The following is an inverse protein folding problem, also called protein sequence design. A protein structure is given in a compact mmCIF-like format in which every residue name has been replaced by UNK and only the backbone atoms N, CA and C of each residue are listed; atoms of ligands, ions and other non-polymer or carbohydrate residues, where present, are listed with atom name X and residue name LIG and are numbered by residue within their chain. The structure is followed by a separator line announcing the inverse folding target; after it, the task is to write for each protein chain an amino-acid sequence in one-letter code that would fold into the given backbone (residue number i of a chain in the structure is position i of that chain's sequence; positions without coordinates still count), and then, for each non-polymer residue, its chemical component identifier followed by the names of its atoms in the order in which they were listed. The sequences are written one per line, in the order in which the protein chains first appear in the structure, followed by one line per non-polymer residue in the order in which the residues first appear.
data_IF_950872770841
#
_entry.id   IF_950872770841
#
_cell.length_a   1.000
_cell.length_b   1.000
_cell.length_c   1.000
_cell.angle_alpha   90.00
_cell.angle_beta   90.00
_cell.angle_gamma   90.00
#
_symmetry.space_group_name_H-M   'P 1'
#
loop_
_entity.id
_entity.type
_entity.pdbx_description
1 polymer ?
#
# COMPACT_ATOMS: atom_id res chain seq x y z
N UNK A 1 -11.29 15.37 -0.09
CA UNK A 1 -10.63 14.64 0.17
C UNK A 1 -9.27 14.03 1.21
N UNK A 2 -9.28 14.85 2.45
CA UNK A 2 -7.95 14.56 2.98
C UNK A 2 -8.54 14.75 4.89
N UNK A 3 -9.97 14.04 4.81
CA UNK A 3 -10.81 14.55 6.58
C UNK A 3 -10.73 13.03 6.74
N UNK A 4 -10.44 13.18 8.41
CA UNK A 4 -10.21 11.77 9.14
C UNK A 4 -11.80 11.34 9.24
N UNK A 5 -12.75 12.48 9.24
CA UNK A 5 -14.01 11.97 9.73
C UNK A 5 -14.88 11.30 9.31
N UNK A 6 -14.99 11.03 7.78
CA UNK A 6 -15.51 9.73 7.26
C UNK A 6 -15.23 8.16 7.72
N UNK A 7 -13.54 8.48 8.21
CA UNK A 7 -13.14 7.26 8.40
C UNK A 7 -13.54 6.77 9.77
N UNK A 8 -13.71 7.90 10.64
CA UNK A 8 -13.92 7.85 12.09
C UNK A 8 -15.45 6.91 11.88
N UNK A 9 -16.13 8.14 11.25
CA UNK A 9 -17.63 7.46 11.18
C UNK A 9 -17.99 5.65 10.67
N UNK A 10 -16.84 5.69 9.28
CA UNK A 10 -16.74 4.05 8.80
C UNK A 10 -16.27 2.77 10.02
N UNK A 11 -14.83 3.60 10.93
CA UNK A 11 -15.15 2.66 12.12
C UNK A 11 -15.82 1.94 12.97
N UNK A 12 -16.87 3.23 13.07
CA UNK A 12 -18.26 3.01 13.86
C UNK A 12 -18.18 3.00 15.24
N UNK A 13 -17.10 3.02 15.88
CA UNK A 13 -17.15 2.67 17.52
C UNK A 13 -16.10 1.22 17.41
N UNK A 14 -15.47 0.80 16.72
CA UNK A 14 -14.77 -0.23 16.53
C UNK A 14 -13.35 -0.20 16.67
N UNK A 15 -13.18 -1.15 17.67
CA UNK A 15 -11.62 -0.72 18.58
C UNK A 15 -10.49 -0.75 17.06
N UNK A 16 -10.02 0.35 16.74
CA UNK A 16 -8.87 0.48 15.44
C UNK A 16 -7.30 0.07 16.07
N UNK A 17 -6.54 -1.34 15.94
CA UNK A 17 -5.25 -1.80 16.33
C UNK A 17 -3.88 -1.10 15.52
N UNK A 18 -4.10 -0.60 14.59
CA UNK A 18 -3.40 0.25 13.71
C UNK A 18 -4.02 0.78 12.38
N UNK A 19 -2.91 1.78 12.36
CA UNK A 19 -3.17 2.78 10.90
C UNK A 19 -2.08 2.08 9.91
N UNK A 20 -2.14 1.79 9.00
CA UNK A 20 -1.04 1.09 8.03
C UNK A 20 -1.11 2.02 6.66
N UNK A 21 -0.15 2.51 6.26
CA UNK A 21 0.30 3.19 5.68
C UNK A 21 1.26 2.32 4.08
N UNK A 22 0.75 2.28 3.18
CA UNK A 22 1.01 1.52 1.93
C UNK A 22 2.26 1.74 1.50
N UNK A 23 2.09 3.16 1.57
CA UNK A 23 3.50 4.33 1.21
C UNK A 23 3.65 5.53 1.83
N UNK A 24 4.94 6.82 1.45
CA UNK A 24 4.73 7.67 1.77
C UNK A 24 4.22 9.00 1.26
N UNK A 25 3.49 9.03 0.55
CA UNK A 25 3.15 9.90 -0.75
C UNK A 25 1.63 10.80 -0.08
N UNK A 26 1.63 12.05 -0.35
CA UNK A 26 0.74 12.77 0.82
C UNK A 26 -0.58 12.41 0.96
N UNK A 27 -0.78 11.81 -0.45
CA UNK A 27 -2.53 11.20 -0.82
C UNK A 27 -3.13 10.51 0.02
N UNK A 28 -1.80 9.81 0.77
CA UNK A 28 -2.32 8.20 1.12
C UNK A 28 -2.00 8.64 2.23
N UNK A 29 -1.01 9.74 3.05
CA UNK A 29 -0.73 10.04 4.56
C UNK A 29 -1.45 11.39 5.20
N UNK A 30 -2.32 12.37 4.29
CA UNK A 30 -2.54 13.29 5.07
C UNK A 30 -3.43 13.42 5.62
N UNK A 31 -4.18 12.17 5.96
CA UNK A 31 -4.95 11.82 6.98
C UNK A 31 -4.83 11.57 8.82
N UNK A 32 -3.42 10.58 8.07
CA UNK A 32 -2.68 9.70 8.91
C UNK A 32 -2.71 10.15 10.78
N UNK A 33 -1.95 11.67 11.13
CA UNK A 33 -1.64 12.09 12.13
C UNK A 33 -3.34 11.92 13.23
N UNK A 34 -3.84 13.10 12.59
CA UNK A 34 -5.42 13.29 13.14
C UNK A 34 -6.01 12.07 13.40
N UNK A 35 -5.91 11.28 12.20
CA UNK A 35 -7.55 9.95 12.83
C UNK A 35 -6.21 8.77 13.74
N UNK A 36 -5.10 8.96 13.66
CA UNK A 36 -4.37 8.48 14.77
C UNK A 36 -4.39 8.63 16.25
N UNK A 37 -4.82 10.13 16.24
CA UNK A 37 -4.98 10.87 17.28
C UNK A 37 -6.37 10.87 17.91
N UNK A 38 -7.32 10.22 17.26
CA UNK A 38 -9.00 10.17 17.29
C UNK A 38 -9.53 9.05 17.68
N UNK A 39 -8.47 7.86 16.91
CA UNK A 39 -8.64 6.52 17.08
C UNK A 39 -7.81 5.80 18.14
N UNK A 40 -6.59 6.51 18.86
CA UNK A 40 -5.71 6.34 19.52
C UNK A 40 -5.09 4.88 19.28
N UNK A 41 -4.66 4.77 17.79
CA UNK A 41 -3.93 3.50 17.02
C UNK A 41 -2.48 4.01 16.79
N UNK A 42 -1.76 3.13 16.54
CA UNK A 42 0.00 3.36 15.71
C UNK A 42 -0.27 4.01 14.55
N UNK A 43 0.42 4.78 13.82
CA UNK A 43 1.01 4.47 12.69
C UNK A 43 1.81 3.76 11.89
N UNK A 44 1.84 3.08 11.12
CA UNK A 44 3.01 2.17 10.47
C UNK A 44 3.18 2.67 8.89
N UNK A 45 4.36 2.64 9.16
CA UNK A 45 4.89 2.85 7.89
C UNK A 45 6.25 2.14 7.28
N UNK A 46 6.91 1.53 6.20
CA UNK A 46 7.70 1.30 5.83
C UNK A 46 9.18 2.32 6.29
N UNK A 47 9.95 1.69 6.99
CA UNK A 47 11.27 2.68 7.20
C UNK A 47 11.97 3.41 5.73
N UNK A 48 12.14 2.59 4.57
CA UNK A 48 12.62 3.77 3.47
C UNK A 48 11.53 4.49 2.75
N UNK A 49 10.34 4.94 3.44
CA UNK A 49 9.33 5.97 3.02
C UNK A 49 9.41 7.18 3.61
N UNK A 50 10.64 6.82 4.85
CA UNK A 50 10.00 8.43 5.99
C UNK A 50 10.25 9.56 5.05
N UNK A 51 11.62 9.49 3.79
CA UNK A 51 11.33 10.73 3.55
C UNK A 51 10.57 11.25 2.82
N UNK A 52 9.74 10.63 2.19
CA UNK A 52 8.18 11.39 1.55
C UNK A 52 7.49 11.59 2.61
N UNK A 53 7.84 10.33 3.86
CA UNK A 53 6.23 11.20 5.09
C UNK A 53 7.06 12.36 5.27
N UNK A 54 8.10 12.60 5.49
CA UNK A 54 8.33 14.12 5.88
C UNK A 54 8.19 15.15 5.26
N UNK A 55 8.21 14.90 3.71
CA UNK A 55 7.85 15.79 2.82
C UNK A 55 6.36 16.64 3.43
N UNK A 56 5.63 15.69 3.78
CA UNK A 56 4.44 16.22 4.08
C UNK A 56 3.71 16.54 5.88
N UNK A 57 4.66 15.69 6.38
CA UNK A 57 4.64 15.76 8.18
C UNK A 57 5.58 16.13 8.75
N UNK A 58 6.52 16.75 8.52
CA UNK A 58 8.08 16.80 9.05
C UNK A 58 7.83 17.01 10.40
N UNK A 59 7.02 16.77 11.22
CA UNK A 59 7.15 17.62 12.53
C UNK A 59 6.35 16.34 13.38
N UNK A 60 5.97 15.12 13.20
CA UNK A 60 5.90 13.81 13.49
C UNK A 60 6.04 12.81 12.65
N UNK A 61 6.73 11.47 13.66
CA UNK A 61 6.98 10.58 13.12
C UNK A 61 6.01 9.35 13.11
N UNK A 62 6.26 8.44 12.17
CA UNK A 62 5.09 7.22 12.23
C UNK A 62 5.73 5.98 13.42
N UNK A 63 4.29 6.00 14.06
CA UNK A 63 4.71 5.14 15.54
C UNK A 63 5.91 3.91 15.20
N UNK A 64 5.36 3.27 14.14
CA UNK A 64 6.25 1.62 14.24
C UNK A 64 6.13 1.27 13.15
N UNK A 65 7.73 0.43 12.86
CA UNK A 65 7.93 0.51 11.08
C UNK A 65 7.10 -0.63 10.79
N UNK A 66 6.25 -0.74 9.55
CA UNK A 66 6.09 -1.54 8.74
C UNK A 66 7.03 -2.40 8.31
N UNK A 67 6.73 -3.61 8.30
CA UNK A 67 8.53 -4.43 8.22
C UNK A 67 7.59 -5.28 6.65
N UNK A 68 8.42 -5.97 5.73
CA UNK A 68 8.13 -6.87 4.93
C UNK A 68 8.12 -8.78 5.53
N UNK A 69 6.86 -9.40 5.52
CA UNK A 69 6.72 -10.26 5.87
C UNK A 69 6.21 -10.56 6.98
N UNK A 70 6.16 -9.35 7.77
CA UNK A 70 5.17 -9.27 9.00
C UNK A 70 3.60 -9.45 8.97
N UNK A 71 3.25 -9.99 10.02
CA UNK A 71 1.52 -10.34 9.77
C UNK A 71 1.00 -9.14 10.83
N UNK A 72 -0.50 -8.55 10.15
CA UNK A 72 -0.80 -7.91 11.63
C UNK A 72 -2.02 -8.32 11.58
N UNK A 73 -2.84 -7.98 12.43
CA UNK A 73 -3.77 -8.69 13.06
C UNK A 73 -4.74 -8.01 13.68
N UNK A 74 -6.06 -8.16 13.05
CA UNK A 74 -7.31 -7.11 13.34
C UNK A 74 -8.28 -8.04 13.28
N UNK A 75 -8.85 -8.55 15.04
CA UNK A 75 -9.49 -9.76 15.20
C UNK A 75 -8.80 -11.22 14.97
N UNK A 76 -9.81 -11.46 13.80
CA UNK A 76 -9.28 -12.79 13.28
C UNK A 76 -8.61 -13.06 11.57
N UNK A 77 -8.92 -11.50 11.45
CA UNK A 77 -7.67 -11.30 10.16
C UNK A 77 -6.63 -11.49 10.32
N UNK A 78 -5.64 -11.76 9.38
CA UNK A 78 -4.42 -11.96 9.20
C UNK A 78 -3.89 -11.28 7.94
N UNK A 79 -3.35 -9.92 7.89
CA UNK A 79 -2.52 -9.12 6.67
C UNK A 79 -1.26 -9.53 6.88
N UNK A 80 -0.49 -10.09 5.69
CA UNK A 80 1.18 -10.23 5.45
C UNK A 80 1.04 -8.87 4.69
N UNK A 81 2.24 -8.41 5.12
CA UNK A 81 2.81 -6.94 4.55
C UNK A 81 3.61 -7.87 3.59
N UNK A 82 3.99 -7.25 2.23
CA UNK A 82 4.58 -7.41 0.95
C UNK A 82 5.29 -6.28 0.91
N UNK A 83 6.68 -6.22 0.91
CA UNK A 83 7.51 -4.98 0.74
C UNK A 83 7.35 -5.44 -1.14
N UNK A 84 7.07 -3.76 -1.84
CA UNK A 84 7.22 -3.85 -3.31
C UNK A 84 7.73 -2.62 -3.80
N UNK A 85 9.12 -2.41 -3.57
CA UNK A 85 9.32 -1.11 -4.03
C UNK A 85 9.39 -0.80 -5.35
N UNK A 86 9.69 0.32 -5.50
CA UNK A 86 9.55 1.18 -6.83
C UNK A 86 8.80 1.76 -7.58
N UNK A 87 7.30 2.27 -7.01
CA UNK A 87 6.51 3.59 -7.22
C UNK A 87 7.06 4.63 -5.91
N UNK A 88 7.62 3.83 -4.76
CA UNK A 88 8.29 4.06 -3.61
C UNK A 88 9.42 3.82 -2.92
N UNK A 89 10.14 3.74 -2.45
CA UNK A 89 11.43 2.95 -1.90
C UNK A 89 10.81 2.34 -0.72
N UNK A 90 9.84 2.70 -0.30
CA UNK A 90 9.16 1.57 1.12
C UNK A 90 7.62 1.45 0.79
N UNK A 91 7.49 1.74 -0.34
CA UNK A 91 5.80 0.91 -1.01
C UNK A 91 5.92 -0.67 -0.53
N UNK A 92 4.55 -0.88 0.16
CA UNK A 92 3.76 -2.14 0.25
C UNK A 92 3.20 -2.59 0.64
N UNK A 93 2.53 -3.96 -0.06
CA UNK A 93 0.96 -4.43 -0.51
C UNK A 93 0.76 -5.53 0.94
N UNK A 94 -0.75 -5.29 1.27
CA UNK A 94 -1.20 -6.00 2.81
C UNK A 94 -2.36 -7.64 1.69
N UNK A 95 -1.60 -8.22 2.08
CA UNK A 95 -1.99 -9.83 1.65
C UNK A 95 -3.34 -10.60 2.63
N UNK A 96 -4.41 -10.44 2.32
CA UNK A 96 -5.42 -11.33 2.98
C UNK A 96 -6.06 -12.40 2.24
N UNK A 97 -4.67 -13.22 2.56
CA UNK A 97 -5.12 -14.57 1.90
C UNK A 97 -5.84 -15.49 2.21
N UNK A 98 -6.70 -15.06 3.09
CA UNK A 98 -8.08 -16.24 3.55
C UNK A 98 -9.18 -15.74 2.60
N UNK A 99 -9.66 -14.28 2.34
CA UNK A 99 -10.46 -14.14 1.44
C UNK A 99 -9.89 -13.59 0.11
N UNK A 100 -8.52 -14.09 -0.01
CA UNK A 100 -8.00 -13.73 -1.47
C UNK A 100 -7.96 -11.85 -2.01
N UNK A 101 -7.51 -11.38 -0.77
CA UNK A 101 -7.52 -10.05 -1.29
C UNK A 101 -6.00 -9.63 -0.96
N UNK A 102 -5.92 -8.45 -1.83
CA UNK A 102 -4.27 -7.63 -1.54
C UNK A 102 -4.70 -6.36 -2.28
N UNK A 103 -4.60 -5.39 -0.85
CA UNK A 103 -4.41 -3.79 -1.19
C UNK A 103 -3.19 -3.38 -1.94
N UNK A 104 -2.88 -3.37 -2.64
CA UNK A 104 -1.36 -2.74 -3.74
C UNK A 104 -0.85 -1.57 -3.37
N UNK A 105 -1.76 -0.47 -2.67
CA UNK A 105 -1.30 0.92 -2.81
C UNK A 105 -1.45 1.26 -4.66
N UNK A 106 -0.27 2.39 -4.81
CA UNK A 106 0.01 2.63 -6.02
C UNK A 106 1.49 1.68 -6.40
N UNK A 107 1.54 0.46 -5.99
CA UNK A 107 2.68 -0.55 -6.59
C UNK A 107 1.80 -1.42 -7.78
N UNK A 108 0.47 -2.22 -8.08
CA UNK A 108 -0.05 -2.23 -9.36
C UNK A 108 -1.81 -1.90 -9.46
N UNK A 109 -1.99 -1.63 -10.18
CA UNK A 109 -3.23 -1.06 -10.81
C UNK A 109 -3.84 -1.88 -11.83
N UNK A 110 -5.20 -1.51 -12.25
CA UNK A 110 -5.77 -1.85 -13.59
C UNK A 110 -5.08 -1.42 -14.38
N UNK A 111 -4.29 -2.14 -15.49
CA UNK A 111 -3.42 -1.52 -16.75
C UNK A 111 -1.87 -1.43 -16.29
N UNK A 112 -1.49 -2.27 -15.17
CA UNK A 112 -0.22 -2.05 -14.87
C UNK A 112 0.61 -1.21 -13.04
N UNK A 113 1.74 -0.99 -13.68
CA UNK A 113 2.53 -0.50 -12.30
C UNK A 113 2.11 0.97 -12.21
N UNK A 114 2.34 1.48 -10.97
CA UNK A 114 2.02 2.77 -10.78
C UNK A 114 2.99 3.59 -11.31
N UNK A 115 2.70 4.82 -11.35
CA UNK A 115 3.85 5.92 -11.98
C UNK A 115 5.41 5.96 -11.74
N UNK A 116 6.04 5.72 -12.29
CA UNK A 116 7.48 6.17 -11.90
C UNK A 116 7.92 6.99 -13.17
N UNK A 117 9.71 7.74 -12.19
CA UNK A 117 9.68 8.94 -13.23
C UNK A 117 10.02 9.96 -12.50
N UNK A 118 9.11 10.09 -11.06
CA UNK A 118 9.30 11.15 -10.19
C UNK A 118 10.10 10.73 -8.98
N UNK A 119 10.50 11.30 -7.69
CA UNK A 119 11.17 11.23 -6.51
C UNK A 119 11.34 9.94 -6.08
N UNK A 120 12.63 9.50 -6.04
CA UNK A 120 12.84 8.13 -5.44
C UNK A 120 12.02 6.75 -5.93
N UNK A 121 10.90 6.87 -7.33
CA UNK A 121 10.55 5.83 -7.87
C UNK A 121 11.61 5.33 -9.23
N UNK A 122 11.37 3.90 -9.04
CA UNK A 122 12.04 3.73 -10.60
C UNK A 122 11.56 2.31 -11.36
N UNK A 123 11.72 2.20 -12.35
CA UNK A 123 10.56 1.35 -13.28
C UNK A 123 10.78 0.19 -13.44
N UNK A 124 12.15 -0.05 -13.55
CA UNK A 124 12.97 -1.51 -12.95
C UNK A 124 12.38 -2.39 -11.74
N UNK A 125 12.66 -1.47 -10.51
CA UNK A 125 12.65 -2.08 -9.34
C UNK A 125 10.54 -2.44 -9.11
N UNK A 126 10.08 -1.38 -9.48
CA UNK A 126 8.61 -1.71 -9.27
C UNK A 126 8.14 -2.91 -10.67
N UNK A 127 8.34 -3.32 -11.65
CA UNK A 127 8.05 -4.72 -12.20
C UNK A 127 8.94 -5.68 -11.90
N UNK A 128 10.22 -5.29 -11.21
CA UNK A 128 10.64 -6.97 -10.57
C UNK A 128 9.59 -7.04 -9.14
N UNK A 129 9.17 -5.73 -8.19
CA UNK A 129 8.60 -5.80 -7.30
C UNK A 129 7.09 -6.83 -8.18
N UNK A 130 6.15 -6.16 -8.86
CA UNK A 130 5.07 -7.09 -9.41
C UNK A 130 5.19 -8.39 -9.59
N UNK A 131 6.08 -8.83 -10.75
CA UNK A 131 6.74 -9.73 -11.27
C UNK A 131 6.97 -10.82 -10.19
N UNK A 132 7.73 -10.80 -9.08
CA UNK A 132 8.52 -11.38 -8.22
C UNK A 132 7.03 -12.04 -7.00
N UNK A 133 6.60 -10.58 -6.54
CA UNK A 133 6.52 -10.94 -5.26
C UNK A 133 4.42 -11.04 -5.83
N UNK A 134 3.64 -10.05 -6.68
CA UNK A 134 2.48 -9.89 -6.71
C UNK A 134 1.85 -10.43 -7.80
N UNK A 135 2.32 -11.29 -9.01
CA UNK A 135 2.08 -12.24 -9.88
C UNK A 135 1.99 -13.39 -9.60
N UNK A 136 3.18 -13.84 -8.52
CA UNK A 136 3.08 -15.64 -7.62
C UNK A 136 2.13 -15.49 -7.10
N UNK A 137 1.01 -14.19 -6.44
CA UNK A 137 -0.35 -15.11 -5.62
C UNK A 137 -1.33 -15.73 -6.81
N UNK A 138 -2.51 -16.28 -6.13
CA UNK A 138 -3.22 -17.26 -6.81
C UNK A 138 -4.03 -15.81 -7.55
N UNK A 139 -4.77 -16.61 -9.07
CA UNK A 139 -5.11 -15.63 -10.01
C UNK A 139 -6.43 -15.10 -10.07
N UNK A 140 -6.97 -15.77 -8.82
CA UNK A 140 -8.07 -15.02 -8.36
C UNK A 140 -8.04 -14.14 -7.35
N UNK A 141 -7.11 -13.53 -6.63
CA UNK A 141 -7.12 -12.55 -6.00
C UNK A 141 -7.41 -11.86 -6.44
N UNK A 142 -8.62 -10.61 -5.75
CA UNK A 142 -8.77 -9.76 -5.80
C UNK A 142 -7.94 -8.69 -5.19
N UNK A 143 -7.54 -7.41 -6.46
CA UNK A 143 -6.64 -6.23 -6.07
C UNK A 143 -7.22 -5.38 -5.75
N UNK A 144 -7.41 -4.38 -4.46
CA UNK A 144 -7.77 -3.17 -4.19
C UNK A 144 -6.67 -2.08 -4.08
N UNK A 145 -6.86 -1.53 -5.35
CA UNK A 145 -5.52 -0.59 -6.05
C UNK A 145 -5.55 0.80 -4.85
N UNK A 146 -4.84 1.73 -4.88
CA UNK A 146 -4.67 3.21 -4.18
C UNK A 146 -5.65 4.01 -5.08
N UNK A 147 -5.64 3.68 -6.34
CA UNK A 147 -6.58 4.84 -7.46
C UNK A 147 -7.39 4.15 -8.10
N UNK A 148 -8.26 4.84 -8.53
CA UNK A 148 -9.32 3.52 -9.79
C UNK A 148 -10.05 2.36 -9.26
N UNK A 149 -9.93 1.36 -10.44
CA UNK A 149 -10.93 0.53 -10.08
C UNK A 149 -9.98 -0.62 -9.70
N UNK A 150 -10.96 -1.68 -8.79
CA UNK A 150 -10.32 -2.94 -8.52
C UNK A 150 -10.47 -3.48 -9.37
N UNK A 151 -8.80 -4.91 -9.56
CA UNK A 151 -8.67 -5.86 -10.90
C UNK A 151 -8.16 -7.14 -10.27
N UNK A 152 -7.82 -7.71 -11.21
CA UNK A 152 -7.25 -9.61 -10.60
C UNK A 152 -6.23 -9.63 -10.60
N UNK A 153 -4.78 -10.69 -10.37
CA UNK A 153 -3.80 -10.95 -10.25
C UNK A 153 -3.37 -11.82 -11.85
N UNK A 154 -5.17 -12.29 -11.89
CA UNK A 154 -5.19 -13.17 -12.88
C UNK A 154 -5.22 -12.45 -14.56
N UNK A 155 -6.05 -11.42 -14.38
CA UNK A 155 -6.36 -10.24 -15.01
C UNK A 155 -5.26 -9.44 -15.60
N UNK A 156 -4.44 -8.95 -14.82
CA UNK A 156 -3.17 -7.98 -14.98
C UNK A 156 -2.21 -9.02 -15.62
N UNK A 157 -1.99 -10.37 -14.99
CA UNK A 157 -0.53 -10.65 -15.38
C UNK A 157 -0.05 -11.09 -16.49
N UNK A 158 -0.77 -11.70 -17.43
CA UNK A 158 -0.38 -11.54 -18.93
C UNK A 158 0.53 -10.05 -19.83
N UNK A 159 -0.32 -8.95 -19.07
CA UNK A 159 0.67 -7.98 -19.56
C UNK A 159 1.49 -7.42 -19.32
N UNK A 160 2.41 -7.93 -18.53
CA UNK A 160 3.75 -7.88 -18.18
C UNK A 160 4.57 -7.65 -19.32
N UNK A 161 4.61 -7.81 -20.06
CA UNK A 161 5.83 -8.33 -21.23
C UNK A 161 5.19 -6.40 -21.91
N UNK A 162 3.80 -6.11 -22.11
CA UNK A 162 3.79 -5.19 -22.54
C UNK A 162 4.07 -3.90 -21.82
N UNK A 163 3.57 -3.89 -20.59
CA UNK A 163 4.31 -3.07 -19.30
C UNK A 163 6.11 -2.59 -19.61
N UNK A 164 6.89 -3.69 -19.62
CA UNK A 164 7.89 -3.63 -19.80
C UNK A 164 8.41 -3.08 -21.28
N UNK A 165 7.71 -3.63 -22.08
CA UNK A 165 7.93 -2.54 -23.12
C UNK A 165 7.56 -1.12 -23.40
N UNK A 166 6.79 -0.69 -23.05
CA UNK A 166 6.27 0.68 -22.56
C UNK A 166 6.98 1.65 -21.89
N UNK A 167 7.62 0.58 -20.87
CA UNK A 167 8.78 1.48 -20.01
C UNK A 167 8.55 2.65 -18.74
N UNK A 168 7.22 2.83 -19.17
CA UNK A 168 6.88 4.02 -17.94
C UNK A 168 5.35 4.03 -17.99
#
# INVERSE_FOLDING_TARGET
AHDHRPIVDAVAGRRVTAIVLTHGHNDHVNAGPALADVVGAPLLLHPDDLMLWQETIPDREPDRPLEDGSVLRAGDAELRVIHTPGHSPGGCCLHHAADGVLFSGDTLFQGGPGATGRSFSDFPTIIASIEQRLLTLPPDTVVHTGHGESTTIGDEAPHLDEWVARGH
#
